data_IF_613171125388
#
_entry.id   IF_613171125388
#
_cell.length_a   1.000
_cell.length_b   1.000
_cell.length_c   1.000
_cell.angle_alpha   90.00
_cell.angle_beta   90.00
_cell.angle_gamma   90.00
#
_symmetry.space_group_name_H-M   'P 1'
#
loop_
_entity.id
_entity.type
_entity.pdbx_description
1 polymer ?
#
# COMPACT_ATOMS: atom_id res chain seq x y z
N UNK A 1 71.26 -81.76 -6.07
CA UNK A 1 70.28 -82.99 -5.70
C UNK A 1 68.89 -82.00 -5.66
N UNK A 2 67.97 -82.83 -6.17
CA UNK A 2 66.20 -82.80 -5.98
C UNK A 2 65.63 -81.62 -6.00
N UNK A 3 65.14 -81.29 -6.93
CA UNK A 3 63.83 -80.82 -7.53
C UNK A 3 62.47 -81.24 -6.93
N UNK A 4 61.81 -80.70 -6.53
CA UNK A 4 60.40 -81.05 -7.25
C UNK A 4 59.26 -79.92 -7.02
N UNK A 5 59.01 -79.82 -8.27
CA UNK A 5 57.78 -79.65 -8.92
C UNK A 5 56.77 -78.77 -8.89
N UNK A 6 56.14 -77.90 -9.75
CA UNK A 6 55.27 -76.80 -9.88
C UNK A 6 53.41 -77.60 -9.81
N UNK A 7 53.12 -77.20 -9.38
CA UNK A 7 51.33 -76.99 -9.19
C UNK A 7 50.79 -75.75 -9.66
N UNK A 8 50.39 -75.96 -11.08
CA UNK A 8 49.71 -75.03 -11.10
C UNK A 8 48.01 -74.63 -10.53
N UNK A 9 47.68 -73.88 -10.26
CA UNK A 9 46.26 -73.40 -9.61
C UNK A 9 45.60 -72.58 -10.82
N UNK A 10 44.80 -72.99 -11.84
CA UNK A 10 43.92 -72.69 -12.50
C UNK A 10 42.54 -71.96 -11.83
N UNK A 11 42.81 -70.52 -11.64
CA UNK A 11 41.66 -69.66 -11.44
C UNK A 11 40.63 -69.50 -11.94
N UNK A 12 39.32 -69.47 -11.88
CA UNK A 12 38.19 -69.25 -13.13
C UNK A 12 37.98 -67.63 -12.89
N UNK A 13 37.76 -67.20 -14.39
CA UNK A 13 37.64 -66.21 -14.31
C UNK A 13 36.19 -66.04 -14.88
N UNK A 14 35.72 -65.04 -13.52
CA UNK A 14 34.35 -64.83 -13.19
C UNK A 14 34.21 -63.27 -14.57
N UNK A 15 33.24 -63.54 -15.19
CA UNK A 15 32.60 -62.93 -16.30
C UNK A 15 31.35 -62.05 -15.68
N UNK A 16 32.39 -60.51 -15.52
CA UNK A 16 31.91 -59.39 -15.31
C UNK A 16 30.38 -59.47 -16.18
N UNK A 17 29.49 -59.37 -16.01
CA UNK A 17 27.90 -58.82 -16.73
C UNK A 17 27.81 -57.54 -17.08
N UNK A 18 27.99 -56.78 -17.82
CA UNK A 18 28.30 -55.75 -17.81
C UNK A 18 26.29 -55.42 -18.23
N UNK A 19 25.97 -54.86 -17.05
CA UNK A 19 24.41 -54.38 -17.46
C UNK A 19 24.38 -53.43 -17.94
N UNK A 20 24.31 -53.22 -19.65
CA UNK A 20 23.92 -52.24 -20.20
C UNK A 20 22.33 -51.63 -19.93
N UNK A 21 22.48 -50.96 -18.33
CA UNK A 21 21.58 -49.79 -18.73
C UNK A 21 20.79 -49.01 -19.71
N UNK A 22 19.30 -49.42 -19.86
CA UNK A 22 19.23 -48.37 -21.55
C UNK A 22 19.11 -47.06 -20.99
N UNK A 23 19.92 -46.17 -21.78
CA UNK A 23 20.31 -44.71 -21.79
C UNK A 23 18.64 -43.98 -21.69
N UNK A 24 17.95 -44.68 -22.23
CA UNK A 24 16.39 -43.83 -23.06
C UNK A 24 15.68 -43.64 -21.58
N UNK A 25 15.86 -44.03 -20.37
CA UNK A 25 15.06 -43.87 -19.00
C UNK A 25 15.74 -42.66 -18.72
N UNK A 26 16.43 -42.32 -18.43
CA UNK A 26 17.80 -41.40 -18.37
C UNK A 26 16.92 -39.87 -19.18
N UNK A 27 16.48 -40.08 -19.91
CA UNK A 27 16.17 -38.70 -20.91
C UNK A 27 14.88 -38.22 -20.53
N UNK A 28 14.19 -38.97 -20.04
CA UNK A 28 12.58 -38.59 -19.48
C UNK A 28 12.93 -38.26 -17.81
N UNK A 29 13.50 -39.30 -16.91
CA UNK A 29 13.29 -38.66 -15.59
C UNK A 29 13.95 -37.00 -15.71
N UNK A 30 15.07 -36.71 -16.18
CA UNK A 30 15.94 -35.59 -16.44
C UNK A 30 14.67 -34.53 -16.89
N UNK A 31 13.88 -34.87 -17.88
CA UNK A 31 13.07 -33.86 -18.27
C UNK A 31 11.70 -33.70 -17.52
N UNK A 32 11.50 -34.58 -16.80
CA UNK A 32 10.29 -34.68 -15.90
C UNK A 32 10.90 -33.78 -14.01
N UNK A 33 12.15 -34.03 -13.92
CA UNK A 33 12.35 -33.38 -13.08
C UNK A 33 13.22 -31.69 -13.44
N UNK A 34 13.26 -31.56 -14.52
CA UNK A 34 13.23 -30.34 -15.10
C UNK A 34 11.85 -29.14 -15.38
N UNK A 35 10.70 -30.31 -15.54
CA UNK A 35 9.50 -29.86 -15.21
C UNK A 35 8.89 -29.34 -14.48
N UNK A 36 9.33 -30.45 -12.69
CA UNK A 36 9.07 -29.75 -11.68
C UNK A 36 9.73 -28.89 -11.11
N UNK A 37 11.24 -28.77 -11.42
CA UNK A 37 11.56 -27.09 -10.85
C UNK A 37 11.01 -25.88 -11.65
N UNK A 38 10.52 -26.38 -13.01
CA UNK A 38 10.08 -25.18 -13.68
C UNK A 38 8.96 -24.44 -12.97
N UNK A 39 8.21 -26.03 -12.76
CA UNK A 39 6.75 -25.92 -12.33
C UNK A 39 6.68 -24.97 -10.44
N UNK A 40 7.55 -25.66 -10.28
CA UNK A 40 8.19 -24.81 -8.53
C UNK A 40 8.50 -23.12 -8.24
N UNK A 41 9.28 -23.31 -9.69
CA UNK A 41 10.15 -21.82 -9.56
C UNK A 41 8.79 -20.79 -10.28
N UNK A 42 7.77 -21.10 -11.01
CA UNK A 42 6.89 -20.32 -11.12
C UNK A 42 5.78 -19.79 -10.07
N UNK A 43 5.82 -20.89 -9.01
CA UNK A 43 5.22 -21.20 -7.88
C UNK A 43 6.26 -19.89 -6.59
N UNK A 44 7.25 -19.94 -7.13
CA UNK A 44 7.53 -19.18 -6.11
C UNK A 44 7.83 -17.13 -6.09
N UNK A 45 7.63 -17.35 -7.90
CA UNK A 45 7.65 -15.97 -8.39
C UNK A 45 6.11 -15.37 -7.93
N UNK A 46 5.35 -15.85 -7.61
CA UNK A 46 4.14 -15.45 -7.14
C UNK A 46 4.11 -14.63 -5.66
N UNK A 47 5.21 -13.74 -5.88
CA UNK A 47 5.98 -12.61 -4.75
C UNK A 47 4.89 -12.01 -4.54
N UNK A 48 4.47 -11.71 -2.69
CA UNK A 48 3.66 -11.57 -2.15
C UNK A 48 4.06 -9.63 -2.09
N UNK A 49 3.06 -9.32 -3.30
CA UNK A 49 3.54 -8.12 -3.30
C UNK A 49 2.96 -7.11 -1.86
N UNK A 50 3.49 -6.53 -1.36
CA UNK A 50 3.50 -6.04 0.27
C UNK A 50 2.02 -5.09 0.33
N UNK A 51 1.34 -5.66 1.03
CA UNK A 51 -0.46 -4.37 0.95
C UNK A 51 -0.21 -3.55 0.66
N UNK A 52 1.09 -2.74 1.48
CA UNK A 52 1.03 -1.29 1.26
C UNK A 52 2.27 -1.66 0.73
N UNK A 53 2.66 -0.41 -0.21
CA UNK A 53 3.42 -0.31 -1.46
C UNK A 53 3.61 1.21 -1.76
N UNK A 54 3.87 1.86 -0.46
CA UNK A 54 4.54 3.44 -0.15
C UNK A 54 5.53 4.49 -1.03
N UNK A 55 4.68 5.27 -2.08
CA UNK A 55 5.51 6.04 -2.95
C UNK A 55 5.45 7.04 -2.74
N UNK A 56 6.55 7.99 -2.92
CA UNK A 56 6.36 9.80 -3.18
C UNK A 56 5.14 9.97 -4.07
N UNK A 57 3.98 10.69 -3.61
CA UNK A 57 3.19 11.72 -4.40
C UNK A 57 3.56 12.93 -4.29
N UNK A 58 3.33 13.52 -5.61
CA UNK A 58 3.00 15.12 -5.45
C UNK A 58 2.32 15.29 -6.71
N UNK A 59 0.48 15.86 -6.47
CA UNK A 59 -0.05 16.24 -7.24
C UNK A 59 0.54 16.95 -8.20
N UNK A 60 -0.30 17.09 -9.24
CA UNK A 60 0.18 17.75 -10.43
C UNK A 60 -0.01 19.34 -10.01
N UNK A 61 1.24 20.17 -10.60
CA UNK A 61 1.39 21.83 -10.32
C UNK A 61 0.78 22.08 -8.43
N UNK A 62 1.34 21.12 -7.63
CA UNK A 62 1.22 21.64 -6.16
C UNK A 62 2.59 21.09 -6.03
N UNK A 63 3.03 22.06 -4.31
CA UNK A 63 4.02 22.03 -3.79
C UNK A 63 3.54 21.03 -2.77
N UNK A 64 2.44 20.38 -2.43
CA UNK A 64 2.47 18.97 -1.60
C UNK A 64 2.64 17.93 -1.68
N UNK A 65 3.41 17.53 -1.03
CA UNK A 65 4.05 15.97 -0.95
C UNK A 65 3.57 15.04 0.10
N UNK A 66 3.42 14.00 -0.11
CA UNK A 66 2.71 12.99 0.53
C UNK A 66 3.51 11.60 -0.08
N UNK A 67 2.91 10.15 1.01
CA UNK A 67 3.40 9.21 0.95
C UNK A 67 1.67 8.43 0.23
N UNK A 68 1.57 7.58 -0.52
CA UNK A 68 0.15 6.63 -0.76
C UNK A 68 0.56 5.22 -0.66
N UNK A 69 0.02 4.50 0.13
CA UNK A 69 0.09 2.99 0.02
C UNK A 69 0.28 2.48 -1.17
N UNK A 70 -0.34 3.10 -2.32
CA UNK A 70 -0.87 2.55 -3.69
C UNK A 70 -0.90 3.25 -4.67
N UNK A 71 -0.78 3.15 -5.97
CA UNK A 71 -0.81 4.11 -7.42
C UNK A 71 -1.91 4.60 -7.48
N UNK A 72 -2.30 5.94 -7.10
CA UNK A 72 -3.45 6.76 -6.72
C UNK A 72 -4.21 7.09 -8.41
N UNK A 73 -5.29 6.55 -8.25
CA UNK A 73 -6.94 7.18 -9.43
C UNK A 73 -7.04 8.79 -8.89
N UNK A 74 -6.71 10.00 -10.02
CA UNK A 74 -7.66 11.33 -9.69
C UNK A 74 -8.48 11.41 -10.54
N UNK A 75 -9.28 12.33 -9.98
CA UNK A 75 -10.50 12.66 -10.48
C UNK A 75 -10.88 14.52 -9.96
N UNK A 76 -11.55 15.52 -10.46
CA UNK A 76 -12.07 16.32 -10.15
C UNK A 76 -13.51 16.10 -10.10
N UNK A 77 -14.21 17.23 -9.22
CA UNK A 77 -15.52 17.33 -9.17
C UNK A 77 -15.71 18.86 -8.90
N UNK A 78 -16.95 19.48 -8.87
CA UNK A 78 -17.54 20.53 -8.67
C UNK A 78 -18.17 20.53 -7.19
N UNK A 79 -17.69 20.74 -6.82
CA UNK A 79 -18.61 20.59 -5.15
C UNK A 79 -18.93 22.13 -4.68
N UNK A 80 -20.00 22.11 -3.50
CA UNK A 80 -20.20 23.62 -3.16
C UNK A 80 -19.47 23.71 -1.51
N UNK A 81 -18.20 24.54 -1.93
CA UNK A 81 -17.46 24.84 -0.75
C UNK A 81 -17.16 26.21 -0.42
N UNK A 82 -17.81 26.58 0.79
CA UNK A 82 -17.85 28.17 1.46
C UNK A 82 -19.17 28.64 0.37
N UNK A 83 -20.18 27.84 0.31
CA UNK A 83 -21.15 28.35 -0.36
C UNK A 83 -21.28 28.52 -2.10
N UNK A 84 -20.07 28.34 -2.66
CA UNK A 84 -20.02 28.53 -4.21
C UNK A 84 -19.14 27.38 -4.58
N UNK A 85 -19.85 27.46 -5.81
CA UNK A 85 -18.98 26.18 -6.70
C UNK A 85 -17.59 26.03 -7.11
N UNK A 86 -17.08 25.16 -5.76
CA UNK A 86 -15.46 25.34 -6.57
C UNK A 86 -14.94 23.80 -6.73
N UNK A 87 -13.84 23.86 -8.10
CA UNK A 87 -13.02 22.82 -7.90
C UNK A 87 -12.36 21.86 -7.21
N UNK A 88 -12.88 20.76 -6.30
CA UNK A 88 -11.84 19.72 -6.15
C UNK A 88 -11.20 18.90 -6.58
N UNK A 89 -10.13 18.61 -6.63
CA UNK A 89 -8.65 17.52 -6.98
C UNK A 89 -9.05 16.92 -6.02
N UNK A 90 -8.98 15.73 -6.66
CA UNK A 90 -9.08 14.19 -5.21
C UNK A 90 -8.33 13.42 -6.22
N UNK A 91 -7.17 12.99 -5.09
CA UNK A 91 -6.34 11.67 -5.60
C UNK A 91 -6.51 10.37 -4.15
N UNK A 92 -6.77 9.15 -4.70
CA UNK A 92 -7.19 8.42 -3.60
C UNK A 92 -7.13 6.54 -4.42
N UNK A 93 -6.70 5.73 -3.47
CA UNK A 93 -6.45 4.45 -3.67
C UNK A 93 -6.75 3.70 -2.61
N UNK A 94 -7.23 2.38 -2.49
CA UNK A 94 -7.47 1.43 -2.12
C UNK A 94 -6.07 0.51 -1.64
N UNK A 95 -5.86 0.21 -0.36
CA UNK A 95 -5.20 -0.86 -0.04
C UNK A 95 -4.84 -1.56 1.03
N UNK A 96 -5.36 -3.20 1.08
CA UNK A 96 -5.98 -3.80 2.07
C UNK A 96 -7.15 -3.68 2.51
N UNK A 97 -8.01 -3.10 3.44
CA UNK A 97 -9.40 -2.65 4.13
C UNK A 97 -9.16 -0.96 3.72
N UNK A 98 -8.39 -0.65 3.54
CA UNK A 98 -7.85 0.98 4.12
C UNK A 98 -8.08 1.56 2.70
N UNK A 99 -9.23 2.90 2.83
CA UNK A 99 -9.08 3.77 1.89
C UNK A 99 -7.97 5.34 2.00
N UNK A 100 -6.97 5.40 0.90
CA UNK A 100 -6.43 6.67 1.18
C UNK A 100 -6.80 7.88 0.58
N UNK A 101 -7.20 9.38 0.70
CA UNK A 101 -7.60 10.08 -0.28
C UNK A 101 -6.74 11.47 0.20
N UNK A 102 -6.47 12.33 -0.35
CA UNK A 102 -6.42 13.47 -0.27
C UNK A 102 -6.95 14.75 -1.23
N UNK A 103 -8.03 15.10 -1.26
CA UNK A 103 -8.55 16.29 -1.48
C UNK A 103 -8.00 17.61 -1.80
N UNK A 104 -8.33 18.09 -2.45
CA UNK A 104 -8.02 20.09 -2.28
C UNK A 104 -8.59 20.68 -3.50
N UNK A 105 -8.61 21.95 -2.72
CA UNK A 105 -9.42 23.11 -3.55
C UNK A 105 -8.77 24.21 -3.20
N UNK A 106 -8.64 24.99 -4.25
CA UNK A 106 -7.90 26.85 -4.23
C UNK A 106 -9.39 27.70 -4.05
N UNK A 107 -8.88 28.18 -3.02
CA UNK A 107 -10.44 29.04 -2.52
C UNK A 107 -10.66 30.68 -3.50
N UNK A 108 -11.44 31.09 -4.02
CA UNK A 108 -11.00 32.48 -4.74
C UNK A 108 -10.83 33.60 -3.60
N UNK A 109 -11.20 33.14 -2.71
CA UNK A 109 -11.02 34.19 -1.38
C UNK A 109 -10.17 33.57 0.13
N UNK A 110 -9.24 34.00 0.38
CA UNK A 110 -8.21 33.59 1.44
C UNK A 110 -8.89 33.85 2.89
N UNK A 111 -10.09 34.91 3.06
CA UNK A 111 -10.54 35.49 4.23
C UNK A 111 -11.20 34.15 4.17
N UNK A 112 -11.74 33.19 3.56
CA UNK A 112 -12.83 32.43 3.86
C UNK A 112 -12.21 31.01 4.31
N UNK A 113 -11.65 30.84 4.47
CA UNK A 113 -10.30 30.03 4.62
C UNK A 113 -11.00 29.09 5.75
N UNK A 114 -10.82 29.57 6.56
CA UNK A 114 -10.86 28.75 8.21
C UNK A 114 -12.35 28.24 8.36
N UNK A 115 -13.39 28.79 7.88
CA UNK A 115 -15.20 28.59 8.20
C UNK A 115 -15.22 27.63 6.59
N UNK A 116 -14.44 27.85 5.82
CA UNK A 116 -14.80 26.56 4.55
C UNK A 116 -14.03 25.55 4.74
N UNK A 117 -13.12 24.80 5.91
CA UNK A 117 -12.36 24.30 6.74
C UNK A 117 -12.58 23.64 7.98
N UNK A 118 -13.50 24.38 8.29
CA UNK A 118 -14.52 24.00 9.84
C UNK A 118 -15.84 23.24 9.08
N UNK A 119 -16.77 23.78 8.33
CA UNK A 119 -17.59 23.31 7.15
C UNK A 119 -17.04 22.05 6.84
N UNK A 120 -16.04 22.00 5.79
CA UNK A 120 -15.65 20.58 5.36
C UNK A 120 -15.57 19.36 6.23
N UNK A 121 -14.85 19.98 7.28
CA UNK A 121 -14.90 18.90 8.71
C UNK A 121 -15.63 18.80 9.22
N UNK A 122 -16.90 19.18 9.03
CA UNK A 122 -18.41 19.26 9.76
C UNK A 122 -19.15 18.09 8.76
N UNK A 123 -18.84 18.77 7.69
CA UNK A 123 -19.50 17.22 6.41
C UNK A 123 -18.84 16.34 6.51
N UNK A 124 -17.50 16.19 6.46
CA UNK A 124 -17.42 14.55 6.85
C UNK A 124 -17.60 14.04 8.49
N UNK A 125 -17.85 14.71 9.09
CA UNK A 125 -18.33 14.00 10.11
C UNK A 125 -19.81 13.50 10.33
N UNK A 126 -20.58 14.27 9.56
CA UNK A 126 -22.19 14.19 8.78
C UNK A 126 -21.86 12.89 8.32
N UNK A 127 -21.20 13.15 7.43
CA UNK A 127 -21.28 11.84 6.68
C UNK A 127 -20.87 10.12 7.21
N UNK A 128 -19.99 10.31 7.83
CA UNK A 128 -19.42 9.24 8.36
C UNK A 128 -20.43 9.00 9.60
N UNK A 129 -21.67 9.64 9.71
CA UNK A 129 -22.69 9.98 11.47
C UNK A 129 -21.63 9.76 12.57
N UNK A 130 -20.58 10.59 12.64
CA UNK A 130 -19.99 10.64 13.82
C UNK A 130 -20.34 11.64 14.86
N UNK A 131 -20.21 10.96 15.90
CA UNK A 131 -20.74 11.99 17.17
C UNK A 131 -19.72 12.42 17.74
N UNK A 132 -19.97 13.47 18.70
CA UNK A 132 -18.66 14.24 18.93
C UNK A 132 -18.07 13.37 20.54
N UNK A 133 -18.45 12.40 21.13
CA UNK A 133 -18.24 11.17 21.87
C UNK A 133 -17.33 10.43 21.06
N UNK A 134 -17.64 9.95 19.97
CA UNK A 134 -16.77 9.00 18.91
C UNK A 134 -15.63 10.02 18.04
N UNK A 135 -15.35 10.78 18.45
CA UNK A 135 -14.31 12.05 17.56
C UNK A 135 -13.53 12.90 18.80
N UNK A 136 -12.24 12.69 18.15
CA UNK A 136 -11.11 13.44 18.63
C UNK A 136 -10.27 14.28 17.80
N UNK A 137 -9.91 15.75 18.48
CA UNK A 137 -8.64 16.02 17.48
C UNK A 137 -7.61 16.49 18.11
N UNK A 138 -6.90 16.84 17.55
CA UNK A 138 -5.26 16.69 17.98
C UNK A 138 -4.52 17.99 16.88
N UNK A 139 -3.68 18.76 17.72
CA UNK A 139 -2.68 19.18 16.31
C UNK A 139 -1.91 18.42 15.74
N UNK A 140 -1.75 18.68 14.24
CA UNK A 140 -0.99 17.70 13.15
C UNK A 140 0.22 19.23 13.11
N UNK A 141 1.17 18.90 12.58
CA UNK A 141 2.60 19.47 12.06
C UNK A 141 2.91 19.08 10.50
N UNK A 142 2.27 20.12 10.21
CA UNK A 142 2.68 20.29 8.30
C UNK A 142 3.30 20.84 7.72
N UNK A 143 5.12 20.66 7.53
CA UNK A 143 5.88 21.55 7.22
C UNK A 143 5.27 22.51 6.07
N UNK A 144 5.01 23.73 6.25
CA UNK A 144 5.13 24.66 5.46
C UNK A 144 3.17 24.63 5.05
N UNK A 145 2.92 24.45 5.87
CA UNK A 145 1.58 24.74 5.81
C UNK A 145 1.27 25.96 6.37
N UNK A 146 0.19 26.36 6.29
CA UNK A 146 -0.55 27.88 6.98
C UNK A 146 -0.19 27.74 8.52
N UNK A 147 -0.08 28.86 9.22
CA UNK A 147 0.03 28.41 10.82
C UNK A 147 -1.62 28.82 11.25
N UNK A 148 -2.30 29.76 10.35
CA UNK A 148 -3.54 29.69 10.97
C UNK A 148 -4.48 29.99 9.42
N UNK A 149 -5.90 28.95 9.83
CA UNK A 149 -5.69 27.81 10.74
C UNK A 149 -4.69 26.80 11.02
N UNK A 150 -4.69 26.52 11.76
CA UNK A 150 -3.20 25.47 12.83
C UNK A 150 -4.12 24.16 11.71
N UNK A 151 -3.27 23.53 11.30
CA UNK A 151 -3.05 22.11 10.62
C UNK A 151 -3.67 21.37 11.83
N UNK A 152 -4.79 20.60 11.69
CA UNK A 152 -5.55 19.25 12.70
C UNK A 152 -5.58 18.04 11.66
N UNK A 153 -5.57 17.04 13.12
CA UNK A 153 -6.22 15.62 12.43
C UNK A 153 -7.38 15.05 13.42
N UNK A 154 -8.22 14.99 12.61
CA UNK A 154 -9.58 14.23 13.27
C UNK A 154 -9.37 13.03 13.24
N UNK A 155 -9.75 12.16 14.47
CA UNK A 155 -10.08 10.69 14.29
C UNK A 155 -11.33 10.70 14.99
N UNK A 156 -12.21 9.90 14.06
CA UNK A 156 -13.66 9.60 14.17
C UNK A 156 -14.20 7.95 14.09
N UNK A 157 -14.89 7.79 15.02
CA UNK A 157 -15.71 6.36 14.36
C UNK A 157 -17.16 6.94 13.80
N UNK A 158 -17.56 5.83 12.95
CA UNK A 158 -18.75 6.28 12.17
C UNK A 158 -19.31 4.82 11.64
N UNK A 159 -20.07 5.18 10.53
CA UNK A 159 -20.35 4.28 9.69
C UNK A 159 -20.52 4.79 8.11
N UNK A 160 -20.17 3.68 7.80
CA UNK A 160 -20.49 4.03 6.22
C UNK A 160 -22.18 4.12 5.55
N UNK A 161 -22.39 4.34 4.50
CA UNK A 161 -23.05 4.52 3.12
C UNK A 161 -24.60 3.06 3.65
N UNK A 162 -23.64 2.00 3.86
CA UNK A 162 -24.46 0.87 4.11
C UNK A 162 -24.36 0.41 5.00
N UNK A 163 -23.97 1.14 6.60
CA UNK A 163 -24.35 0.53 7.81
C UNK A 163 -23.38 0.20 8.70
N UNK A 164 -22.37 0.24 8.06
CA UNK A 164 -21.05 -1.07 8.29
C UNK A 164 -19.97 0.07 9.17
N UNK A 165 -19.65 -0.61 9.97
CA UNK A 165 -18.42 0.63 10.98
C UNK A 165 -17.53 0.84 10.14
N UNK A 166 -16.93 1.87 10.14
CA UNK A 166 -15.88 2.55 9.75
C UNK A 166 -15.02 4.05 10.92
N UNK A 167 -13.74 3.42 10.86
CA UNK A 167 -12.81 4.49 11.50
C UNK A 167 -12.48 5.41 10.42
N UNK A 168 -12.46 6.62 10.31
CA UNK A 168 -11.65 7.84 9.82
C UNK A 168 -10.61 8.46 10.29
N UNK A 169 -9.91 8.80 9.53
CA UNK A 169 -8.80 9.38 10.37
C UNK A 169 -8.54 10.93 9.15
N UNK A 170 -8.71 11.99 9.63
CA UNK A 170 -8.84 13.05 8.70
C UNK A 170 -7.63 14.12 8.83
N UNK A 171 -6.88 14.76 7.99
CA UNK A 171 -6.29 15.80 8.18
C UNK A 171 -6.39 16.89 7.51
N UNK A 172 -7.20 18.41 8.58
CA UNK A 172 -6.96 19.74 7.45
C UNK A 172 -6.55 20.65 8.09
N UNK A 173 -5.63 21.36 6.53
CA UNK A 173 -4.61 21.90 6.67
C UNK A 173 -4.60 23.26 5.67
N UNK A 174 -3.96 24.30 5.33
CA UNK A 174 -4.18 24.96 4.42
C UNK A 174 -2.64 25.19 3.83
N UNK A 175 -2.15 26.20 2.45
CA UNK A 175 -1.43 26.59 2.13
C UNK A 175 -1.67 28.09 1.12
N UNK A 176 -1.63 29.33 2.19
CA UNK A 176 -2.68 30.28 0.93
C UNK A 176 -4.15 30.09 1.11
N UNK A 177 -4.43 30.36 -0.06
CA UNK A 177 -5.75 30.00 0.12
C UNK A 177 -6.41 28.47 -0.56
N UNK A 178 -5.16 28.11 -0.46
CA UNK A 178 -5.78 25.95 -1.15
C UNK A 178 -5.61 25.54 0.69
N UNK A 179 -6.86 24.86 -0.02
CA UNK A 179 -7.56 23.76 1.13
C UNK A 179 -7.01 22.42 1.04
N UNK A 180 -6.68 21.97 2.04
CA UNK A 180 -6.52 20.48 2.09
C UNK A 180 -7.29 19.76 3.00
N UNK A 181 -8.04 18.49 2.46
CA UNK A 181 -8.17 17.45 3.44
C UNK A 181 -7.32 15.99 2.63
N UNK A 182 -6.59 15.39 3.90
CA UNK A 182 -6.38 13.88 3.73
C UNK A 182 -6.90 12.99 4.76
N UNK A 183 -6.93 12.17 4.25
CA UNK A 183 -7.91 10.69 4.46
C UNK A 183 -7.54 8.91 4.68
N UNK A 184 -7.53 8.77 5.51
CA UNK A 184 -7.63 7.52 5.68
C UNK A 184 -8.79 6.89 6.10
N UNK A 185 -9.48 6.01 5.68
CA UNK A 185 -10.94 5.00 6.28
C UNK A 185 -10.33 3.87 6.38
N UNK A 186 -10.61 3.14 6.91
CA UNK A 186 -10.31 1.34 7.28
C UNK A 186 -11.68 0.85 8.43
N UNK A 187 -11.96 -0.69 8.52
CA UNK A 187 -12.69 -0.93 9.58
C UNK A 187 -12.02 -0.98 10.81
N UNK A 188 -10.61 -0.78 10.87
CA UNK A 188 -9.81 -0.81 11.98
C UNK A 188 -8.56 -0.03 11.35
N UNK A 189 -8.41 1.09 11.90
CA UNK A 189 -7.25 1.69 11.24
C UNK A 189 -5.62 1.34 12.25
N UNK A 190 -4.42 0.86 11.06
CA UNK A 190 -3.38 0.54 11.77
C UNK A 190 -2.28 1.65 11.85
N UNK A 191 -2.11 1.71 13.22
CA UNK A 191 -1.35 2.80 13.94
C UNK A 191 -0.16 3.43 13.33
N UNK A 192 1.06 2.30 12.89
CA UNK A 192 1.98 2.36 11.68
C UNK A 192 1.38 2.88 10.58
N UNK A 193 1.07 2.33 9.54
CA UNK A 193 0.57 2.91 8.44
C UNK A 193 -0.03 4.63 8.34
N UNK A 194 -1.08 4.35 9.43
CA UNK A 194 -1.19 6.12 9.93
C UNK A 194 -0.41 6.85 10.29
N UNK A 195 0.64 6.27 10.45
CA UNK A 195 1.74 7.60 11.64
C UNK A 195 2.52 7.51 9.83
N UNK A 196 2.59 6.98 9.57
CA UNK A 196 3.66 6.70 8.07
C UNK A 196 2.55 7.74 6.92
N UNK A 197 1.48 7.95 6.54
CA UNK A 197 0.69 8.60 6.11
C UNK A 197 0.77 9.49 6.87
N UNK A 198 0.18 9.98 7.71
CA UNK A 198 0.32 12.11 8.14
C UNK A 198 1.21 12.35 8.57
N UNK A 199 2.29 12.05 8.65
CA UNK A 199 3.65 12.22 8.85
C UNK A 199 4.66 12.78 8.01
N UNK A 200 4.09 11.96 6.56
CA UNK A 200 4.60 12.23 5.13
C UNK A 200 4.32 14.04 4.78
N UNK A 201 3.14 14.00 5.18
CA UNK A 201 2.90 15.40 4.43
C UNK A 201 3.41 16.95 4.76
N UNK A 202 3.79 17.44 3.78
CA UNK A 202 4.70 18.34 3.56
C UNK A 202 4.22 19.61 2.01
N UNK A 203 4.95 20.68 2.41
CA UNK A 203 4.87 21.75 1.31
C UNK A 203 6.71 22.11 0.62
N UNK A 204 6.82 21.80 -0.12
CA UNK A 204 8.12 22.37 -0.51
C UNK A 204 8.28 23.86 -0.26
#
# INVERSE_FOLDING_TARGET
MTTPSTSLFSAPLIGLAHRDFPVAASRWIFRAVWFVFALMALVVASGCSPTLNWRDVQPDNRSLKLLLPCKPDQGDKIVPLGGRPTKMTMLGCDAGDATFAVAFADLADADNVPEVLAQWQALTLDNMKATPENTQTRPLRVPGASAEPAPVLVQAKGQRPDGRAVNGWAAYFTQGSQVVQVVMYASAIEPVAAEIYFASLKFD
#
